data_IF_351453926019
#
_entry.id   IF_351453926019
#
_cell.length_a   1.000
_cell.length_b   1.000
_cell.length_c   1.000
_cell.angle_alpha   90.00
_cell.angle_beta   90.00
_cell.angle_gamma   90.00
#
_symmetry.space_group_name_H-M   'P 1'
#
loop_
_entity.id
_entity.type
_entity.pdbx_description
1 polymer ?
#
# COMPACT_ATOMS: atom_id res chain seq x y z
N UNK A 1 17.05 -1.75 13.39
CA UNK A 1 17.26 -1.35 12.07
C UNK A 1 18.77 -1.49 11.14
N UNK A 2 17.91 -1.95 10.28
CA UNK A 2 19.46 -2.73 9.67
C UNK A 2 20.73 -1.77 9.20
N UNK A 3 21.69 -2.13 8.75
CA UNK A 3 22.71 -0.81 8.55
C UNK A 3 22.61 -0.24 6.86
N UNK A 4 21.89 -1.13 6.09
CA UNK A 4 21.93 -0.66 4.85
C UNK A 4 20.30 0.22 5.07
N UNK A 5 19.29 0.16 5.93
CA UNK A 5 18.68 1.39 6.01
C UNK A 5 18.80 2.42 6.52
N UNK A 6 19.94 2.44 7.61
CA UNK A 6 20.22 3.58 7.84
C UNK A 6 20.92 4.32 6.90
N UNK A 7 21.86 3.72 5.98
CA UNK A 7 22.83 4.29 5.17
C UNK A 7 22.00 5.38 4.03
N UNK A 8 20.80 4.35 3.75
CA UNK A 8 19.58 4.82 3.35
C UNK A 8 19.22 6.41 3.19
N UNK A 9 18.82 6.11 4.94
CA UNK A 9 18.31 7.38 5.62
C UNK A 9 19.05 8.74 5.44
N UNK A 10 20.35 8.71 5.76
CA UNK A 10 21.56 9.13 5.44
C UNK A 10 21.35 10.04 4.29
N UNK A 11 21.56 9.29 3.20
CA UNK A 11 21.78 9.47 1.99
C UNK A 11 20.38 10.35 1.61
N UNK A 12 19.37 10.22 1.79
CA UNK A 12 18.09 10.97 1.48
C UNK A 12 18.04 12.09 2.28
N UNK A 13 19.15 12.95 3.72
CA UNK A 13 18.83 13.67 4.14
C UNK A 13 17.58 13.30 5.23
N UNK A 14 17.17 11.95 5.33
CA UNK A 14 16.12 12.03 6.64
C UNK A 14 16.87 12.17 8.14
N UNK A 15 18.16 12.35 8.21
CA UNK A 15 18.65 11.78 9.49
C UNK A 15 19.28 13.71 9.54
N UNK A 16 19.09 14.67 10.50
CA UNK A 16 19.26 15.68 10.09
C UNK A 16 20.82 15.86 10.81
N UNK A 17 21.95 16.73 10.14
CA UNK A 17 23.58 16.49 10.50
C UNK A 17 24.11 15.25 10.30
N UNK A 18 23.79 14.04 9.77
CA UNK A 18 24.25 12.82 9.40
C UNK A 18 25.18 13.36 8.24
N UNK A 19 26.47 13.02 8.60
CA UNK A 19 27.77 13.44 7.54
C UNK A 19 28.31 12.34 7.47
N UNK A 20 29.06 11.89 6.21
CA UNK A 20 29.59 10.95 5.34
C UNK A 20 31.64 11.16 5.27
N UNK A 21 31.99 10.49 6.21
CA UNK A 21 33.56 10.61 6.68
C UNK A 21 33.54 8.96 5.67
N UNK A 22 34.32 8.95 4.43
CA UNK A 22 34.96 7.95 4.24
C UNK A 22 33.75 6.86 3.26
N UNK A 23 33.50 5.85 3.74
CA UNK A 23 32.43 4.77 3.87
C UNK A 23 32.04 4.87 4.40
N UNK A 24 31.86 5.66 5.74
CA UNK A 24 30.98 5.60 7.13
C UNK A 24 30.00 7.01 7.14
N UNK A 25 29.07 6.96 7.99
CA UNK A 25 28.17 7.75 8.24
C UNK A 25 28.33 7.91 9.72
N UNK A 26 28.45 9.56 10.04
CA UNK A 26 28.77 9.64 10.93
C UNK A 26 27.49 10.36 11.39
N UNK A 27 26.39 10.44 12.32
CA UNK A 27 25.45 10.06 13.27
C UNK A 27 25.62 11.19 14.51
N UNK A 28 24.96 12.15 15.11
CA UNK A 28 25.00 12.62 15.95
C UNK A 28 24.58 11.87 16.94
N UNK A 29 24.89 11.99 18.21
CA UNK A 29 24.23 11.11 19.66
C UNK A 29 22.45 11.08 19.42
N UNK A 30 21.97 12.49 19.80
CA UNK A 30 21.05 13.10 19.86
C UNK A 30 19.86 13.03 18.69
N UNK A 31 20.44 12.24 17.79
CA UNK A 31 19.51 12.21 16.42
C UNK A 31 18.60 11.51 16.64
N UNK A 32 17.79 11.52 16.75
CA UNK A 32 16.23 10.90 16.89
C UNK A 32 15.92 10.72 15.72
N UNK A 33 15.56 9.19 16.07
CA UNK A 33 15.10 7.78 14.39
C UNK A 33 14.26 8.68 13.75
N UNK A 34 14.30 9.02 12.60
CA UNK A 34 13.41 9.46 11.64
C UNK A 34 11.85 8.77 11.84
N UNK A 35 10.86 9.77 11.68
CA UNK A 35 9.41 9.06 11.65
C UNK A 35 9.44 8.29 10.45
N UNK A 36 9.63 6.97 10.39
CA UNK A 36 8.79 5.85 9.50
C UNK A 36 7.73 6.63 9.32
N UNK A 37 7.53 6.78 7.64
CA UNK A 37 6.55 7.00 6.71
C UNK A 37 5.06 6.40 7.16
N UNK A 38 5.22 4.91 7.35
CA UNK A 38 4.32 3.88 7.55
C UNK A 38 3.88 4.04 9.26
N UNK A 39 4.64 4.87 10.41
CA UNK A 39 3.80 5.22 11.16
C UNK A 39 3.42 7.03 11.05
N UNK A 40 3.25 7.54 10.28
CA UNK A 40 2.21 8.54 10.82
C UNK A 40 1.16 8.65 11.45
N UNK A 41 1.14 8.80 12.61
CA UNK A 41 -0.04 8.73 13.30
C UNK A 41 -0.55 10.18 12.70
N UNK A 42 -1.10 10.09 11.91
CA UNK A 42 -2.37 11.40 11.96
C UNK A 42 -2.93 11.42 12.86
N UNK A 43 -3.75 12.14 13.90
CA UNK A 43 -4.72 12.57 14.75
C UNK A 43 -5.49 12.08 13.99
N UNK A 44 -7.07 11.13 14.84
CA UNK A 44 -7.91 10.70 13.96
C UNK A 44 -8.95 11.87 13.36
N UNK A 45 -8.84 12.71 13.40
CA UNK A 45 -9.32 14.19 12.85
C UNK A 45 -8.61 14.56 11.57
N UNK A 46 -7.47 13.83 11.04
CA UNK A 46 -6.74 14.31 9.96
C UNK A 46 -6.87 13.05 9.14
N UNK A 47 -6.98 12.13 9.58
CA UNK A 47 -7.77 11.04 8.30
C UNK A 47 -8.92 10.99 7.73
N UNK A 48 -8.70 11.80 6.40
CA UNK A 48 -9.92 11.13 5.48
C UNK A 48 -10.26 9.36 5.26
N UNK A 49 -11.38 9.32 5.65
CA UNK A 49 -11.91 7.44 5.75
C UNK A 49 -10.72 7.08 4.57
N UNK A 50 -10.02 6.10 4.72
CA UNK A 50 -8.96 5.34 4.09
C UNK A 50 -10.26 4.36 3.59
N UNK A 51 -10.16 4.13 2.01
CA UNK A 51 -11.16 3.65 0.45
C UNK A 51 -10.79 2.63 0.05
N UNK A 52 -11.40 1.42 -0.26
CA UNK A 52 -10.43 0.64 -1.33
C UNK A 52 -9.90 1.16 -2.03
N UNK A 53 -8.57 1.12 -2.51
CA UNK A 53 -7.99 1.86 -4.15
C UNK A 53 -8.66 1.06 -5.20
N UNK A 54 -9.25 -0.09 -5.40
CA UNK A 54 -9.85 -0.66 -6.06
C UNK A 54 -11.55 -0.69 -6.28
N UNK A 55 -11.73 -0.67 -6.84
CA UNK A 55 -13.68 -1.04 -7.49
C UNK A 55 -13.58 -3.03 -7.42
N UNK A 56 -13.38 -3.63 -6.46
CA UNK A 56 -13.60 -5.26 -6.71
C UNK A 56 -15.00 -5.85 -6.64
N UNK A 57 -15.45 -6.53 -7.72
CA UNK A 57 -16.56 -7.33 -7.62
C UNK A 57 -17.01 -7.85 -6.80
N UNK A 58 -18.07 -8.01 -6.07
CA UNK A 58 -18.50 -8.35 -4.91
C UNK A 58 -17.46 -7.44 -3.57
N UNK A 59 -17.15 -6.75 -3.72
CA UNK A 59 -16.61 -6.00 -2.69
C UNK A 59 -17.63 -5.61 -1.02
N UNK A 60 -17.22 -5.83 -0.23
CA UNK A 60 -17.87 -5.51 1.07
C UNK A 60 -18.13 -4.36 1.79
N UNK A 61 -18.19 -3.39 0.76
CA UNK A 61 -18.12 -1.97 1.13
C UNK A 61 -19.65 -1.66 1.20
N UNK A 62 -20.83 -2.19 0.64
CA UNK A 62 -22.06 -2.18 0.99
C UNK A 62 -21.99 -3.02 2.38
N UNK A 63 -21.93 -3.59 3.13
CA UNK A 63 -22.02 -4.48 3.73
C UNK A 63 -21.71 -4.15 5.23
N UNK A 64 -20.35 -2.91 4.92
CA UNK A 64 -19.59 -2.89 5.97
C UNK A 64 -20.53 -2.24 7.56
N UNK A 65 -21.47 -1.62 7.06
CA UNK A 65 -22.17 -0.99 8.01
C UNK A 65 -22.25 -2.10 9.05
N UNK A 66 -22.97 -3.61 8.27
CA UNK A 66 -23.78 -4.11 9.43
C UNK A 66 -22.57 -5.06 9.89
N UNK A 67 -21.73 -5.39 9.06
CA UNK A 67 -20.28 -6.02 9.55
C UNK A 67 -19.43 -5.34 10.78
N UNK A 68 -19.43 -3.99 10.18
CA UNK A 68 -19.11 -3.35 12.08
C UNK A 68 -19.69 -3.20 13.30
N UNK A 69 -21.31 -3.66 13.20
CA UNK A 69 -21.58 -3.74 14.33
C UNK A 69 -21.36 -5.25 15.25
N UNK A 70 -20.63 -6.00 14.27
CA UNK A 70 -20.04 -7.26 14.25
C UNK A 70 -18.86 -7.06 15.13
N UNK A 71 -18.29 -6.35 15.13
CA UNK A 71 -16.53 -6.16 15.34
C UNK A 71 -16.09 -6.30 16.63
N UNK A 72 -15.15 -7.58 17.33
CA UNK A 72 -15.26 -8.40 18.43
C UNK A 72 -14.02 -7.16 19.02
N UNK A 73 -13.65 -6.13 18.56
CA UNK A 73 -12.89 -4.81 19.16
C UNK A 73 -12.96 -4.64 20.23
N UNK A 74 -14.36 -4.10 20.85
CA UNK A 74 -14.60 -3.92 22.29
C UNK A 74 -13.32 -4.37 23.30
N UNK A 75 -13.36 -5.51 23.12
CA UNK A 75 -12.62 -6.37 23.50
C UNK A 75 -11.14 -5.80 22.97
N UNK A 76 -10.20 -4.93 24.40
CA UNK A 76 -9.25 -4.55 23.75
C UNK A 76 -8.18 -5.48 23.54
N UNK A 77 -8.20 -6.57 23.47
CA UNK A 77 -7.17 -8.05 23.88
C UNK A 77 -6.42 -8.25 22.12
N UNK A 78 -7.58 -7.73 21.33
CA UNK A 78 -7.42 -8.13 19.77
C UNK A 78 -6.54 -7.04 19.21
N UNK A 79 -5.01 -8.15 19.03
CA UNK A 79 -3.97 -7.45 18.20
C UNK A 79 -3.78 -8.03 17.27
N UNK A 80 -4.43 -9.05 16.60
CA UNK A 80 -3.97 -9.44 15.21
C UNK A 80 -5.27 -9.94 14.65
N UNK A 81 -5.42 -9.77 13.07
CA UNK A 81 -6.69 -9.35 12.06
C UNK A 81 -5.89 -10.74 11.18
N UNK A 82 -6.93 -11.31 10.85
CA UNK A 82 -6.53 -12.03 9.24
C UNK A 82 -8.07 -11.86 8.34
N UNK A 83 -7.73 -11.61 7.14
CA UNK A 83 -8.89 -11.48 5.88
C UNK A 83 -7.91 -12.23 4.84
N UNK A 84 -8.70 -13.79 5.06
CA UNK A 84 -8.78 -14.55 3.62
C UNK A 84 -8.95 -14.56 2.58
N UNK A 85 -10.12 -13.34 2.00
CA UNK A 85 -10.38 -13.08 1.10
C UNK A 85 -10.75 -12.09 1.30
N UNK A 86 -9.80 -10.80 0.84
CA UNK A 86 -9.46 -9.52 0.69
C UNK A 86 -10.10 -9.11 -0.12
N UNK A 87 -10.07 -9.19 -1.25
CA UNK A 87 -11.09 -8.54 -2.25
C UNK A 87 -9.93 -6.75 -2.59
N UNK A 88 -11.04 -6.50 -2.62
CA UNK A 88 -10.78 -4.82 -2.62
C UNK A 88 -10.38 -4.23 -1.40
N UNK A 89 -10.28 -4.93 0.07
CA UNK A 89 -10.01 -4.57 1.33
C UNK A 89 -10.73 -3.47 2.14
N UNK A 90 -12.53 -3.51 1.82
CA UNK A 90 -13.13 -2.59 2.63
C UNK A 90 -13.28 -2.81 3.63
N UNK A 91 -13.04 -3.93 4.17
CA UNK A 91 -13.25 -4.16 5.96
C UNK A 91 -11.67 -4.47 6.43
N UNK A 92 -10.89 -4.66 5.76
CA UNK A 92 -8.98 -4.26 6.16
C UNK A 92 -9.09 -2.55 6.59
N UNK A 93 -9.03 -2.33 5.49
CA UNK A 93 -9.07 -0.75 5.66
C UNK A 93 -9.86 0.38 6.63
N UNK A 94 -11.63 -0.59 6.99
CA UNK A 94 -12.38 -0.31 8.01
C UNK A 94 -11.60 -0.11 9.16
N UNK A 95 -10.98 -1.36 9.73
CA UNK A 95 -10.69 -1.77 10.75
C UNK A 95 -9.24 -1.42 11.26
N UNK A 96 -8.16 -1.26 9.86
CA UNK A 96 -7.03 -0.10 10.26
C UNK A 96 -7.31 1.21 10.48
N UNK A 97 -7.74 1.60 10.03
CA UNK A 97 -8.48 3.31 10.32
C UNK A 97 -9.21 3.38 11.79
N UNK A 98 -9.17 2.27 12.63
CA UNK A 98 -10.17 2.75 13.83
C UNK A 98 -9.35 2.10 14.72
N UNK A 99 -8.84 0.94 14.64
CA UNK A 99 -8.00 -0.29 15.80
C UNK A 99 -6.76 -0.18 15.71
N UNK A 100 -5.86 -0.14 16.63
CA UNK A 100 -4.39 -0.59 16.31
C UNK A 100 -4.16 -2.22 16.54
N UNK A 101 -3.44 -2.58 15.66
CA UNK A 101 -3.18 -4.03 15.54
C UNK A 101 -1.36 -4.69 15.18
N UNK A 102 -0.86 -5.38 16.05
CA UNK A 102 -0.17 -5.45 15.81
C UNK A 102 0.45 -6.58 14.56
N UNK A 103 -0.44 -7.17 14.53
CA UNK A 103 0.09 -8.53 12.86
C UNK A 103 -1.36 -8.46 12.04
N UNK A 104 -1.41 -8.08 10.67
CA UNK A 104 -2.06 -8.10 9.98
C UNK A 104 -1.98 -9.36 8.99
N UNK A 105 -3.09 -9.93 8.61
CA UNK A 105 -2.84 -11.24 7.67
C UNK A 105 -3.68 -11.27 6.63
N UNK A 106 -3.33 -10.72 5.31
CA UNK A 106 -4.04 -10.75 4.46
C UNK A 106 -4.26 -11.92 3.27
N UNK A 107 -5.10 -12.74 2.45
CA UNK A 107 -4.88 -13.48 1.42
C UNK A 107 -6.17 -13.34 0.26
N UNK A 108 -5.87 -13.66 -0.97
CA UNK A 108 -6.77 -13.78 -2.17
C UNK A 108 -6.53 -15.28 -3.19
N UNK A 109 -7.67 -15.68 -3.86
CA UNK A 109 -7.38 -16.42 -4.67
C UNK A 109 -6.06 -15.55 -6.04
N UNK A 110 -6.44 -14.66 -6.00
CA UNK A 110 -6.12 -13.67 -7.06
C UNK A 110 -4.69 -13.12 -7.05
N UNK A 111 -3.59 -13.54 -7.30
CA UNK A 111 -2.20 -13.68 -7.35
C UNK A 111 -1.88 -12.34 -7.47
N UNK A 112 -2.35 -11.68 -8.69
CA UNK A 112 -2.03 -10.07 -8.85
C UNK A 112 -3.03 -9.35 -8.00
N UNK A 113 -3.97 -9.07 -7.46
CA UNK A 113 -4.25 -8.83 -6.39
C UNK A 113 -3.64 -8.23 -4.90
N UNK A 114 -2.84 -9.87 -4.28
CA UNK A 114 -2.13 -10.08 -3.64
C UNK A 114 -1.02 -8.85 -4.16
N UNK A 115 -0.20 -8.91 -5.30
CA UNK A 115 0.91 -8.99 -5.62
C UNK A 115 0.83 -7.14 -5.46
N UNK A 116 -0.31 -6.36 -5.67
CA UNK A 116 -0.89 -5.20 -5.74
C UNK A 116 -0.39 -4.85 -4.30
N UNK A 117 -1.33 -5.26 -3.34
CA UNK A 117 -1.10 -5.31 -1.49
C UNK A 117 0.57 -5.27 -1.55
N UNK A 118 1.27 -6.27 -1.95
CA UNK A 118 2.57 -6.11 -1.70
C UNK A 118 3.08 -5.24 -1.96
N UNK A 119 3.43 -4.65 -3.20
CA UNK A 119 3.73 -3.29 -3.83
C UNK A 119 3.03 -2.06 -3.23
N UNK A 120 2.09 -1.91 -2.73
CA UNK A 120 1.67 -0.64 -1.39
C UNK A 120 2.45 -0.67 -0.26
N UNK A 121 2.66 -2.33 0.13
CA UNK A 121 3.24 -2.11 1.72
C UNK A 121 4.45 -2.21 1.46
N UNK A 122 5.49 -2.43 0.27
CA UNK A 122 6.91 -2.67 0.10
C UNK A 122 7.52 -1.45 -0.28
N UNK A 123 6.83 -0.40 -1.35
CA UNK A 123 7.22 0.53 -2.19
C UNK A 123 6.00 1.19 -2.92
N UNK A 124 5.35 1.89 -1.92
CA UNK A 124 3.97 3.02 -2.36
C UNK A 124 4.55 3.97 -3.62
N UNK A 125 5.65 4.35 -3.12
CA UNK A 125 5.85 5.58 -3.97
C UNK A 125 6.52 5.16 -5.26
N UNK A 126 7.21 3.95 -5.49
CA UNK A 126 7.45 3.21 -6.43
C UNK A 126 6.49 3.29 -7.59
N UNK A 127 5.44 2.88 -6.99
CA UNK A 127 4.08 2.37 -7.63
C UNK A 127 3.03 3.70 -8.14
N UNK A 128 3.12 4.59 -7.42
CA UNK A 128 2.95 6.12 -7.53
C UNK A 128 3.69 6.51 -8.92
N UNK A 129 4.77 6.48 -8.54
CA UNK A 129 5.48 6.94 -9.68
C UNK A 129 5.51 6.55 -10.87
N UNK A 130 4.88 4.91 -10.92
CA UNK A 130 4.92 3.96 -11.86
C UNK A 130 3.47 4.77 -12.85
N UNK A 131 2.77 4.69 -11.94
CA UNK A 131 1.42 5.14 -12.13
C UNK A 131 0.85 6.32 -12.42
N UNK A 132 1.62 7.10 -12.01
CA UNK A 132 1.29 8.92 -12.44
C UNK A 132 1.50 9.12 -14.07
N UNK A 133 2.75 8.52 -15.10
CA UNK A 133 2.30 8.97 -16.24
C UNK A 133 1.37 8.02 -16.85
N UNK A 134 0.98 7.02 -16.30
CA UNK A 134 -0.54 6.79 -17.17
C UNK A 134 -1.86 7.61 -16.47
N UNK A 135 -2.04 7.89 -15.24
CA UNK A 135 -2.72 8.99 -14.94
C UNK A 135 -2.83 10.33 -15.80
N UNK A 136 -1.70 11.06 -15.88
CA UNK A 136 -1.32 11.76 -16.89
C UNK A 136 -1.73 12.02 -18.22
N UNK A 137 -1.55 10.56 -18.64
CA UNK A 137 -2.35 10.62 -20.24
C UNK A 137 -3.61 10.13 -20.08
N UNK A 138 -4.46 9.50 -19.34
CA UNK A 138 -5.36 9.14 -18.89
C UNK A 138 -6.55 10.60 -18.85
N UNK A 139 -6.49 11.05 -18.00
CA UNK A 139 -7.64 12.12 -17.42
C UNK A 139 -7.83 13.09 -18.64
N UNK A 140 -6.82 13.83 -19.25
CA UNK A 140 -7.04 14.63 -20.51
C UNK A 140 -7.89 13.58 -21.86
N UNK A 141 -7.80 12.82 -21.77
CA UNK A 141 -8.61 11.88 -23.02
C UNK A 141 -10.06 12.24 -22.80
N UNK A 142 -10.54 12.26 -23.88
CA UNK A 142 -11.83 12.41 -24.24
C UNK A 142 -12.81 10.90 -24.01
N UNK A 143 -13.89 11.00 -23.47
CA UNK A 143 -14.85 9.85 -22.36
C UNK A 143 -14.79 8.84 -23.44
N UNK A 144 -14.95 9.11 -25.29
CA UNK A 144 -14.93 7.96 -26.11
C UNK A 144 -13.94 7.75 -26.34
N UNK A 145 -12.95 7.99 -25.86
CA UNK A 145 -10.88 7.24 -26.21
C UNK A 145 -10.73 6.43 -25.17
N UNK A 146 -11.32 6.99 -23.77
CA UNK A 146 -10.93 6.15 -22.57
C UNK A 146 -11.01 5.06 -23.25
N UNK A 147 -11.93 4.37 -23.28
CA UNK A 147 -12.14 2.73 -23.59
C UNK A 147 -10.78 2.46 -24.75
N UNK A 148 -10.45 2.90 -25.68
CA UNK A 148 -9.44 2.35 -26.22
C UNK A 148 -7.99 2.58 -25.81
N UNK A 149 -8.03 3.45 -24.89
CA UNK A 149 -6.83 2.94 -24.08
C UNK A 149 -6.78 2.37 -23.05
N UNK A 150 -8.07 2.06 -22.16
CA UNK A 150 -8.28 0.74 -21.02
C UNK A 150 -8.04 -0.32 -21.67
N UNK A 151 -8.62 -0.99 -23.13
CA UNK A 151 -8.02 -1.60 -23.77
C UNK A 151 -6.48 -2.34 -24.13
N UNK A 152 -6.22 -0.96 -24.60
CA UNK A 152 -4.79 -0.98 -25.14
C UNK A 152 -4.09 -1.91 -23.89
N UNK A 153 -4.44 -0.93 -22.43
CA UNK A 153 -3.55 -1.40 -21.63
C UNK A 153 -3.80 -2.80 -20.85
N UNK A 154 -4.99 -2.95 -21.11
CA UNK A 154 -5.65 -4.55 -20.48
C UNK A 154 -5.00 -5.71 -21.44
N UNK A 155 -4.73 -5.20 -22.80
CA UNK A 155 -4.12 -6.38 -23.44
C UNK A 155 -2.61 -6.20 -23.39
N UNK A 156 -1.64 -5.42 -23.46
CA UNK A 156 -0.63 -5.44 -22.66
C UNK A 156 -0.18 -5.89 -21.25
N UNK A 157 -1.43 -5.97 -20.36
CA UNK A 157 -1.37 -6.40 -19.27
C UNK A 157 -1.08 -8.01 -19.46
N UNK A 158 -2.09 -8.80 -20.59
CA UNK A 158 -2.30 -9.59 -20.66
C UNK A 158 -1.48 -10.24 -21.19
N UNK A 159 -0.61 -9.93 -22.67
CA UNK A 159 0.68 -10.23 -22.90
C UNK A 159 2.06 -10.44 -21.80
N UNK A 160 2.14 -9.62 -21.04
CA UNK A 160 2.74 -10.01 -20.25
C UNK A 160 2.62 -11.01 -18.89
N UNK A 161 1.45 -11.03 -18.69
CA UNK A 161 0.87 -12.05 -17.78
C UNK A 161 1.39 -13.63 -18.56
N UNK A 162 1.03 -13.71 -20.08
CA UNK A 162 1.09 -14.69 -20.86
C UNK A 162 2.81 -15.12 -21.06
N UNK A 163 3.54 -14.21 -21.16
CA UNK A 163 5.20 -14.56 -21.08
C UNK A 163 5.11 -14.95 -19.85
N UNK A 164 5.23 -14.48 -18.58
CA UNK A 164 5.24 -14.90 -17.40
C UNK A 164 5.01 -16.27 -17.52
N UNK A 165 4.21 -16.79 -17.45
CA UNK A 165 3.37 -18.37 -17.45
C UNK A 165 4.03 -19.10 -18.30
N UNK A 166 4.78 -19.03 -19.21
CA UNK A 166 5.60 -19.19 -20.27
C UNK A 166 7.15 -19.70 -20.32
N UNK A 167 7.17 -18.89 -18.77
CA UNK A 167 9.04 -19.15 -18.72
C UNK A 167 9.35 -19.96 -17.20
N UNK A 168 7.67 -20.71 -16.77
CA UNK A 168 7.78 -21.26 -15.37
C UNK A 168 8.12 -22.89 -16.03
N UNK A 169 8.31 -23.10 -17.06
CA UNK A 169 9.04 -24.30 -17.39
C UNK A 169 10.73 -25.06 -17.53
#
# INVERSE_FOLDING_TARGET
ISQRRVAALCSDGRIPNAQRVGNMWVIPSEAEKPIDGRHLRYTAEELLPIKPFLKWAGGKGQLLSQIQELYPFEDTKIKRYAEPFIGGGAVLFDILSKYELDEVYISDINAELINTYRAIRDDVDGLINFLKPMEEKFIPIEIEERKEYFYKQRNRFNELKSKENNNVD
#
